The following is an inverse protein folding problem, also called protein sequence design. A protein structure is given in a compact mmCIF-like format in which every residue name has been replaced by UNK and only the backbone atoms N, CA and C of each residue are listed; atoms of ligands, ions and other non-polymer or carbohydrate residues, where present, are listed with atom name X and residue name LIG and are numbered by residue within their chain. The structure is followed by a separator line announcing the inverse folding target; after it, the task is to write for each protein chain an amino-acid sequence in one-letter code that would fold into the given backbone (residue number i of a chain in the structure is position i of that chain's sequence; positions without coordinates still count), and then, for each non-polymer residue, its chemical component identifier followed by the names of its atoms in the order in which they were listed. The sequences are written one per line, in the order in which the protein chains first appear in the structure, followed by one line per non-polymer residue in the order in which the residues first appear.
data_IF_676344159281
#
_entry.id   IF_676344159281
#
_cell.length_a   1.000
_cell.length_b   1.000
_cell.length_c   1.000
_cell.angle_alpha   90.00
_cell.angle_beta   90.00
_cell.angle_gamma   90.00
#
_symmetry.space_group_name_H-M   'P 1'
#
loop_
_entity.id
_entity.type
_entity.pdbx_description
1 polymer ?
#
# COMPACT_ATOMS: atom_id res chain seq x y z
N UNK A 1 12.34 14.76 -1.93
CA UNK A 1 10.93 14.86 -1.65
C UNK A 1 10.05 15.58 -2.38
N UNK A 2 8.84 15.04 -2.12
CA UNK A 2 7.36 15.50 -2.91
C UNK A 2 6.34 15.09 -2.05
N UNK A 3 5.24 15.43 -2.87
CA UNK A 3 3.89 15.06 -2.37
C UNK A 3 3.36 14.91 -3.61
N UNK A 4 1.87 13.09 -2.70
CA UNK A 4 1.28 13.06 -3.22
C UNK A 4 -0.19 12.36 -2.60
N UNK A 5 -1.27 12.48 -3.00
CA UNK A 5 -2.29 12.16 -2.38
C UNK A 5 -3.15 11.54 -3.72
N UNK A 6 -3.94 10.89 -3.00
CA UNK A 6 -5.42 10.60 -3.74
C UNK A 6 -4.46 9.34 -5.52
N UNK A 7 -3.85 8.30 -4.79
CA UNK A 7 -3.09 7.49 -5.81
C UNK A 7 -3.52 6.28 -5.56
N UNK A 8 -3.85 5.38 -6.92
CA UNK A 8 -4.43 4.31 -7.17
C UNK A 8 -3.67 3.52 -8.05
N UNK A 9 -3.60 2.18 -7.78
CA UNK A 9 -3.58 1.32 -8.92
C UNK A 9 -4.00 0.27 -8.67
N UNK A 10 -4.31 -0.62 -10.24
CA UNK A 10 -5.11 -1.77 -10.01
C UNK A 10 -4.28 -2.87 -11.26
N UNK A 11 -3.20 -2.28 -11.97
CA UNK A 11 -2.88 -2.80 -13.20
C UNK A 11 -1.57 -3.69 -12.13
N UNK A 12 -0.55 -4.43 -12.89
CA UNK A 12 0.85 -5.54 -12.23
C UNK A 12 1.60 -4.88 -13.01
N UNK A 13 2.64 -4.83 -11.75
CA UNK A 13 3.96 -3.97 -11.95
C UNK A 13 4.74 -4.96 -11.89
N UNK A 14 5.62 -4.69 -12.66
CA UNK A 14 7.19 -5.38 -12.47
C UNK A 14 8.42 -5.16 -12.52
N UNK A 15 9.21 -5.38 -12.20
CA UNK A 15 10.72 -4.94 -12.25
C UNK A 15 11.67 -5.58 -11.85
N UNK A 16 12.67 -4.84 -11.51
CA UNK A 16 14.11 -5.38 -11.06
C UNK A 16 13.91 -4.80 -9.45
N UNK A 17 14.49 -3.37 -9.46
CA UNK A 17 14.64 -3.02 -7.45
C UNK A 17 14.32 -1.81 -7.53
N UNK A 18 13.72 -1.37 -6.61
CA UNK A 18 12.61 -0.23 -5.91
C UNK A 18 11.37 -0.11 -6.82
N UNK A 19 10.69 -1.65 -6.47
CA UNK A 19 9.35 -1.61 -6.79
C UNK A 19 8.54 -1.76 -6.21
N UNK A 20 7.16 -0.62 -6.36
CA UNK A 20 5.97 -0.22 -5.71
C UNK A 20 5.22 -0.61 -6.22
N UNK A 21 3.52 -1.31 -5.90
CA UNK A 21 2.34 -0.36 -6.44
C UNK A 21 2.38 0.50 -6.96
N UNK A 22 2.78 1.42 -5.86
CA UNK A 22 2.48 3.17 -6.15
C UNK A 22 3.95 3.85 -6.56
N UNK A 23 4.80 3.39 -5.79
CA UNK A 23 6.04 4.16 -5.88
C UNK A 23 6.93 3.87 -5.27
N UNK A 24 8.22 3.19 -6.57
CA UNK A 24 9.08 2.71 -6.48
C UNK A 24 10.22 3.01 -5.14
N UNK A 25 10.52 4.29 -5.02
CA UNK A 25 11.45 5.05 -4.20
C UNK A 25 10.36 6.17 -3.65
N UNK A 26 10.39 6.33 -2.17
CA UNK A 26 9.52 7.66 -1.49
C UNK A 26 10.23 8.13 -0.44
N UNK A 27 11.57 9.06 -0.99
CA UNK A 27 12.38 10.13 -0.08
C UNK A 27 11.91 10.88 0.62
N UNK A 28 12.00 11.38 1.87
CA UNK A 28 11.90 12.54 2.31
C UNK A 28 10.12 13.16 1.87
N UNK A 29 9.19 12.35 1.50
CA UNK A 29 8.10 12.45 0.92
C UNK A 29 6.61 12.34 1.47
N UNK A 30 5.58 13.09 1.08
CA UNK A 30 4.44 13.04 2.06
C UNK A 30 3.51 12.27 1.09
N UNK A 31 2.86 11.35 1.65
CA UNK A 31 1.66 10.33 0.64
C UNK A 31 0.76 10.26 1.39
N UNK A 32 -0.71 10.06 0.97
CA UNK A 32 -1.71 9.56 1.44
C UNK A 32 -2.75 9.32 0.32
N UNK A 33 -3.81 8.72 1.30
CA UNK A 33 -4.53 8.59 -0.01
C UNK A 33 -4.49 7.72 -0.99
N UNK A 34 -3.49 6.19 -0.23
CA UNK A 34 -3.39 5.51 -1.22
C UNK A 34 -4.15 3.91 -1.43
N UNK A 35 -4.21 3.12 -2.71
CA UNK A 35 -4.28 1.90 -2.82
C UNK A 35 -4.06 1.07 -3.69
N UNK A 36 -3.16 0.22 -3.82
CA UNK A 36 -3.02 -0.84 -4.62
C UNK A 36 -3.94 -2.25 -4.51
N UNK A 37 -4.45 -2.71 -5.91
CA UNK A 37 -4.95 -3.94 -5.76
C UNK A 37 -3.93 -4.57 -7.40
N UNK A 38 -3.26 -4.21 -7.75
CA UNK A 38 -2.46 -5.03 -8.61
C UNK A 38 -1.32 -5.94 -8.06
N UNK A 39 -1.24 -6.89 -8.38
CA UNK A 39 0.41 -7.59 -8.06
C UNK A 39 1.36 -7.05 -8.69
N UNK A 40 2.62 -7.66 -7.94
CA UNK A 40 3.86 -6.82 -7.97
C UNK A 40 4.97 -7.56 -7.62
N UNK A 41 5.71 -7.84 -8.72
CA UNK A 41 6.67 -8.77 -8.57
C UNK A 41 8.29 -7.71 -8.93
N UNK A 42 9.50 -8.14 -7.96
CA UNK A 42 10.89 -7.66 -8.66
C UNK A 42 11.57 -8.48 -8.13
N UNK A 43 12.82 -7.85 -7.90
CA UNK A 43 14.30 -8.88 -7.19
C UNK A 43 14.63 -7.78 -5.89
N UNK A 44 14.38 -6.86 -5.70
CA UNK A 44 14.47 -6.48 -4.21
C UNK A 44 13.86 -4.94 -4.17
N UNK A 45 13.88 -5.03 -2.25
CA UNK A 45 13.06 -3.41 -2.27
C UNK A 45 11.70 -3.53 -3.25
N UNK A 46 11.08 -4.63 -2.84
CA UNK A 46 9.55 -5.04 -3.37
C UNK A 46 8.42 -4.65 -2.42
N UNK A 47 7.13 -3.51 -2.54
CA UNK A 47 6.17 -3.34 -1.56
C UNK A 47 4.94 -3.55 -2.81
N UNK A 48 4.18 -4.04 -2.06
CA UNK A 48 2.86 -3.39 -2.71
C UNK A 48 2.50 -1.59 -2.66
N UNK A 49 2.49 -1.33 -1.84
CA UNK A 49 2.65 0.22 -2.09
C UNK A 49 4.26 1.23 -2.57
N UNK A 50 4.72 0.91 -1.59
CA UNK A 50 6.08 0.85 -2.02
C UNK A 50 7.42 0.24 -1.87
N UNK A 51 8.42 0.43 -2.75
CA UNK A 51 9.57 -0.23 -2.58
C UNK A 51 10.36 -0.16 -1.47
N UNK A 52 10.87 1.44 -1.21
CA UNK A 52 11.80 1.43 -0.31
C UNK A 52 10.74 2.99 0.00
N UNK A 53 10.75 3.00 1.35
CA UNK A 53 10.65 4.70 2.63
C UNK A 53 11.44 5.33 3.12
N UNK A 54 11.98 6.08 3.28
CA UNK A 54 12.60 6.54 3.84
C UNK A 54 12.79 8.05 4.57
N UNK A 55 12.50 8.44 5.80
CA UNK A 55 12.50 9.81 6.32
C UNK A 55 10.86 10.24 5.93
N UNK A 56 9.90 9.59 5.35
CA UNK A 56 8.61 10.18 4.51
C UNK A 56 7.44 10.32 5.95
N UNK A 57 6.43 10.82 5.45
CA UNK A 57 5.42 10.77 6.08
C UNK A 57 3.98 10.20 5.28
N UNK A 58 3.23 8.76 5.71
CA UNK A 58 2.77 7.93 5.06
C UNK A 58 1.10 8.02 5.80
N UNK A 59 0.14 8.01 5.52
CA UNK A 59 -1.15 7.94 5.96
C UNK A 59 -2.22 6.93 4.87
N UNK A 60 -3.35 6.52 5.57
CA UNK A 60 -4.20 5.77 4.78
C UNK A 60 -4.60 5.36 3.39
N UNK A 61 -3.79 4.05 3.83
CA UNK A 61 -3.49 3.19 2.64
C UNK A 61 -3.83 1.89 2.60
N UNK A 62 -4.20 1.03 1.52
CA UNK A 62 -4.36 -0.22 1.67
C UNK A 62 -3.78 -0.91 0.71
N UNK A 63 -3.21 -2.10 0.78
CA UNK A 63 -2.98 -3.12 -0.03
C UNK A 63 -3.58 -4.76 -0.14
N UNK A 64 -3.96 -4.78 -1.58
CA UNK A 64 -4.63 -6.30 -1.26
C UNK A 64 -3.77 -7.09 -2.87
N UNK A 65 -3.03 -6.93 -3.25
CA UNK A 65 -2.24 -7.53 -4.55
C UNK A 65 -1.31 -8.65 -3.97
N UNK A 66 -0.72 -9.43 -4.86
CA UNK A 66 0.31 -10.27 -4.18
C UNK A 66 1.84 -9.40 -4.58
N UNK A 67 2.59 -10.19 -3.66
CA UNK A 67 3.77 -9.40 -4.37
C UNK A 67 4.68 -10.33 -3.72
N UNK A 68 6.19 -10.45 -4.61
CA UNK A 68 6.68 -11.29 -4.71
C UNK A 68 8.38 -10.82 -5.15
N UNK A 69 9.34 -11.59 -4.76
CA UNK A 69 10.91 -11.02 -5.03
C UNK A 69 11.89 -11.75 -3.62
N UNK A 70 12.83 -11.50 -4.27
CA UNK A 70 14.54 -12.14 -4.03
C UNK A 70 14.73 -11.39 -2.62
N UNK A 71 14.47 -10.25 -2.10
CA UNK A 71 14.87 -9.62 -0.61
C UNK A 71 14.56 -8.44 -0.55
N UNK A 72 14.32 -8.01 1.24
CA UNK A 72 13.71 -7.13 1.48
C UNK A 72 12.02 -6.69 0.48
N UNK A 73 11.33 -7.86 0.44
CA UNK A 73 10.11 -7.59 0.21
C UNK A 73 8.87 -8.21 1.59
N UNK A 74 7.81 -7.08 0.80
CA UNK A 74 6.62 -6.80 2.18
C UNK A 74 5.40 -6.56 1.44
N UNK A 75 4.63 -7.11 2.04
CA UNK A 75 3.10 -6.51 1.20
C UNK A 75 2.75 -5.17 1.10
N UNK A 76 2.68 -4.25 2.05
CA UNK A 76 3.24 -3.06 2.06
C UNK A 76 4.23 -2.16 1.57
N UNK A 77 5.56 -2.13 2.47
CA UNK A 77 6.40 -2.06 2.10
C UNK A 77 8.04 -2.44 2.25
N UNK A 78 8.32 -2.77 0.98
CA UNK A 78 9.85 -3.21 0.96
C UNK A 78 10.90 -3.56 1.83
N UNK A 79 11.31 -2.17 2.07
CA UNK A 79 11.82 -1.24 3.09
C UNK A 79 11.41 -0.16 3.61
N UNK A 80 11.50 -0.13 5.39
CA UNK A 80 10.63 1.02 5.53
C UNK A 80 12.06 1.78 7.13
N UNK A 81 12.36 2.74 6.48
CA UNK A 81 12.76 3.73 7.46
C UNK A 81 12.85 5.22 7.87
N UNK A 82 12.75 5.14 9.63
CA UNK A 82 12.49 6.19 10.57
C UNK A 82 11.39 6.98 9.69
N UNK A 83 9.57 6.70 9.55
CA UNK A 83 9.08 7.13 8.89
C UNK A 83 7.89 7.14 9.72
N UNK A 84 6.66 8.52 9.43
CA UNK A 84 5.61 8.42 10.26
C UNK A 84 4.55 8.33 9.37
N UNK A 85 4.02 6.74 10.22
CA UNK A 85 2.75 6.01 9.07
C UNK A 85 1.74 6.09 10.23
N UNK A 86 0.29 6.01 9.74
CA UNK A 86 -0.89 5.67 10.29
C UNK A 86 -1.93 5.21 9.23
N UNK A 87 -2.74 4.42 9.94
CA UNK A 87 -4.11 3.70 8.80
C UNK A 87 -3.44 3.28 7.82
N UNK A 88 -2.40 2.43 7.93
CA UNK A 88 -2.07 1.25 6.54
C UNK A 88 -2.76 -0.25 6.78
N UNK A 89 -3.41 -0.73 6.01
CA UNK A 89 -4.16 -1.84 6.04
C UNK A 89 -3.30 -2.98 4.73
N UNK A 90 -3.11 -4.03 5.08
CA UNK A 90 -3.13 -4.98 4.40
C UNK A 90 -4.01 -6.28 3.60
N UNK A 91 -4.04 -7.19 2.88
CA UNK A 91 -5.33 -8.51 2.67
C UNK A 91 -3.85 -9.29 3.58
N UNK A 92 -4.51 -10.00 4.58
CA UNK A 92 -3.33 -10.96 4.98
C UNK A 92 -3.36 -12.13 3.91
N UNK A 93 -2.08 -12.52 3.66
CA UNK A 93 -1.82 -13.54 2.81
C UNK A 93 -0.84 -14.29 2.87
N UNK A 94 -0.73 -15.70 3.16
CA UNK A 94 0.40 -16.71 3.01
C UNK A 94 1.48 -15.75 4.37
N UNK A 95 2.27 -16.14 4.46
CA UNK A 95 3.62 -15.66 5.38
C UNK A 95 4.18 -14.34 5.43
N UNK A 96 3.72 -13.74 4.19
CA UNK A 96 5.07 -12.81 3.86
C UNK A 96 4.34 -11.64 4.71
N UNK A 97 5.13 -10.87 5.45
CA UNK A 97 4.89 -9.39 6.10
C UNK A 97 4.64 -8.63 5.55
N UNK A 98 3.82 -6.82 5.94
CA UNK A 98 3.92 -6.10 5.62
C UNK A 98 4.78 -5.27 5.24
N UNK A 99 6.11 -5.42 6.03
CA UNK A 99 7.37 -4.93 5.70
C UNK A 99 8.31 -5.75 5.26
N UNK A 100 9.37 -5.80 4.70
CA UNK A 100 10.53 -6.63 4.55
C UNK A 100 11.57 -6.02 5.15
N UNK A 101 12.06 -5.08 5.31
CA UNK A 101 12.26 -4.57 6.41
C UNK A 101 11.97 -2.92 7.52
N UNK A 102 11.52 -3.19 8.60
CA UNK A 102 11.30 -1.92 9.20
C UNK A 102 12.39 -1.34 10.32
N UNK A 103 12.47 -0.45 10.03
CA UNK A 103 13.95 0.08 10.93
C UNK A 103 13.44 1.57 11.36
N UNK A 104 11.99 1.59 11.70
CA UNK A 104 11.53 2.37 12.20
C UNK A 104 10.62 3.46 12.10
N UNK A 105 9.20 3.58 12.53
CA UNK A 105 8.24 4.22 12.29
C UNK A 105 7.11 3.76 11.60
N UNK A 106 7.27 2.52 10.96
CA UNK A 106 6.69 1.20 10.17
C UNK A 106 5.00 0.89 11.11
N UNK A 107 3.89 0.91 10.82
CA UNK A 107 2.71 0.37 11.48
C UNK A 107 1.50 -0.43 10.03
N UNK A 108 1.24 -1.51 10.44
CA UNK A 108 0.33 -1.54 9.29
C UNK A 108 -0.93 -3.18 10.18
N UNK A 109 -1.53 -3.37 9.70
CA UNK A 109 -2.78 -4.09 10.55
C UNK A 109 -3.24 -5.07 9.74
N UNK A 110 -3.33 -6.04 10.01
CA UNK A 110 -3.95 -7.33 9.01
C UNK A 110 -5.49 -7.35 8.20
N UNK A 111 -5.89 -7.34 7.30
CA UNK A 111 -7.12 -7.52 7.30
C UNK A 111 -7.63 -9.07 6.41
N UNK A 112 -8.79 -9.53 7.24
CA UNK A 112 -9.44 -10.40 5.98
C UNK A 112 -10.18 -9.86 4.39
N UNK A 113 -10.55 -10.08 3.37
CA UNK A 113 -11.05 -9.57 2.24
C UNK A 113 -12.33 -9.41 2.68
N UNK A 114 -13.19 -10.10 3.88
CA UNK A 114 -14.36 -9.61 3.67
C UNK A 114 -14.49 -8.59 4.68
N UNK A 115 -13.51 -8.42 5.35
CA UNK A 115 -13.25 -7.13 6.42
C UNK A 115 -13.17 -5.93 5.61
N UNK A 116 -12.29 -5.78 4.66
CA UNK A 116 -12.15 -5.27 3.72
C UNK A 116 -13.17 -4.38 2.48
N UNK A 117 -13.97 -5.30 1.94
CA UNK A 117 -14.74 -4.95 1.35
C UNK A 117 -16.37 -4.47 1.71
N UNK A 118 -16.15 -3.46 2.93
CA UNK A 118 -16.87 -2.89 3.49
C UNK A 118 -17.14 -1.46 3.85
N UNK A 119 -18.25 -0.99 3.78
CA UNK A 119 -18.32 0.76 3.83
C UNK A 119 -17.55 1.18 5.39
N UNK A 120 -17.47 0.35 6.20
CA UNK A 120 -16.74 0.49 7.43
C UNK A 120 -15.28 0.52 7.08
N UNK A 121 -14.79 0.02 6.75
CA UNK A 121 -13.53 -0.77 6.36
C UNK A 121 -12.79 0.71 5.55
N UNK A 122 -13.81 1.35 4.08
CA UNK A 122 -13.35 2.71 3.61
C UNK A 122 -13.26 3.72 4.59
N UNK A 123 -14.21 3.84 5.54
CA UNK A 123 -14.22 5.12 6.42
C UNK A 123 -13.02 4.95 7.33
N UNK A 124 -12.27 4.01 7.52
CA UNK A 124 -11.36 3.42 8.52
C UNK A 124 -9.78 3.69 7.98
N UNK A 125 -9.93 3.55 6.46
CA UNK A 125 -8.73 4.14 5.92
C UNK A 125 -8.52 5.44 5.78
N UNK A 126 -9.65 6.20 5.47
CA UNK A 126 -9.90 7.37 5.27
C UNK A 126 -10.73 8.25 4.94
N UNK A 127 -11.03 9.65 4.98
CA UNK A 127 -12.18 10.21 4.64
C UNK A 127 -12.33 10.32 3.03
N UNK A 128 -10.90 10.00 1.75
CA UNK A 128 -10.81 10.54 1.02
C UNK A 128 -11.17 8.48 0.07
N UNK A 129 -11.96 7.92 0.70
CA UNK A 129 -12.05 6.57 0.23
C UNK A 129 -13.56 6.35 0.53
N UNK A 130 -14.05 6.07 -0.58
CA UNK A 130 -15.61 5.28 -0.60
C UNK A 130 -15.75 3.79 -1.09
N UNK A 131 -16.86 3.19 -0.54
CA UNK A 131 -17.08 1.83 -0.37
C UNK A 131 -18.29 1.50 -2.11
N UNK A 132 -18.04 1.17 -2.67
CA UNK A 132 -19.00 0.55 -3.60
C UNK A 132 -19.25 -0.84 -4.39
N UNK A 133 -19.88 -1.89 -4.22
CA UNK A 133 -19.94 -3.06 -4.54
C UNK A 133 -19.55 -3.45 -5.32
N UNK A 134 -20.00 -2.68 -6.69
CA UNK A 134 -19.85 -3.18 -8.28
C UNK A 134 -18.47 -2.07 -8.37
N UNK A 135 -17.40 -1.79 -8.20
CA UNK A 135 -16.38 -0.87 -8.24
C UNK A 135 -15.36 -1.82 -7.48
N UNK A 136 -14.14 -1.99 -8.42
CA UNK A 136 -12.87 -2.42 -7.77
C UNK A 136 -13.06 -4.06 -6.93
N UNK A 137 -14.26 -4.63 -7.50
CA UNK A 137 -14.30 -5.93 -6.56
C UNK A 137 -14.62 -5.98 -5.31
N UNK A 138 -15.51 -5.03 -4.91
CA UNK A 138 -16.07 -4.66 -3.25
C UNK A 138 -14.98 -4.38 -2.60
N UNK A 139 -13.80 -3.73 -2.76
CA UNK A 139 -12.67 -3.38 -2.16
C UNK A 139 -13.29 -1.70 -2.35
N UNK A 140 -13.04 -0.70 -1.22
CA UNK A 140 -12.80 1.09 -1.40
C UNK A 140 -12.07 1.23 -2.43
N UNK A 141 -12.83 2.34 -3.41
CA UNK A 141 -11.92 3.50 -4.20
C UNK A 141 -11.74 4.52 -3.24
N UNK A 142 -10.78 5.39 -4.22
CA UNK A 142 -10.74 6.91 -3.76
C UNK A 142 -12.04 7.48 -4.47
N UNK A 143 -12.79 8.78 -3.93
CA UNK A 143 -13.99 9.54 -4.22
C UNK A 143 -13.70 10.06 -5.79
N UNK A 144 -12.39 10.50 -6.27
CA UNK A 144 -13.05 11.01 -7.54
C UNK A 144 -13.13 9.98 -8.58
N UNK A 145 -12.74 8.24 -7.83
CA UNK A 145 -13.03 7.68 -9.23
C UNK A 145 -14.61 7.41 -9.62
N UNK A 146 -15.03 7.56 -8.37
CA UNK A 146 -16.80 7.50 -8.70
C UNK A 146 -17.51 8.87 -9.20
N UNK A 147 -16.93 10.22 -9.21
CA UNK A 147 -17.16 11.01 -9.78
C UNK A 147 -17.83 11.12 -11.71
#
# INVERSE_FOLDING_TARGET
GGSANSVSNTAIISGSNYIGGLFGNADFSTTTSLYNTGDVAGSKFVGGIIGYNKEGVTSSAYSTGSVDGDSLVGLMIGYNYNTTMADYYYLEQGALEPFGENNGGGVATPKTASEMKTEDFAELVGEDFVYDSGLNDGYPVLSWEVE
#
